data_IF_424379950744
#
_entry.id   IF_424379950744
#
_cell.length_a   1.000
_cell.length_b   1.000
_cell.length_c   1.000
_cell.angle_alpha   90.00
_cell.angle_beta   90.00
_cell.angle_gamma   90.00
#
_symmetry.space_group_name_H-M   'P 1'
#
loop_
_entity.id
_entity.type
_entity.pdbx_description
1 polymer ?
#
# COMPACT_ATOMS: atom_id res chain seq x y z
N UNK A 1 72.97 28.82 0.35
CA UNK A 1 72.67 30.13 0.65
C UNK A 1 72.42 30.36 1.85
N UNK A 2 72.49 31.84 2.28
CA UNK A 2 72.18 32.06 3.48
C UNK A 2 70.99 33.01 3.55
N UNK A 3 70.20 33.62 4.81
CA UNK A 3 69.40 34.88 4.93
C UNK A 3 67.46 34.16 4.32
N UNK A 4 66.82 34.85 4.94
CA UNK A 4 66.42 35.24 6.60
C UNK A 4 64.63 35.69 6.52
N UNK A 5 64.42 35.90 7.46
CA UNK A 5 63.19 36.08 7.71
C UNK A 5 61.79 35.12 7.80
N UNK A 6 61.07 34.99 8.71
CA UNK A 6 60.62 35.39 10.14
C UNK A 6 60.05 36.91 9.69
N UNK A 7 58.57 37.14 9.69
CA UNK A 7 57.53 37.30 10.37
C UNK A 7 56.41 36.37 11.15
N UNK A 8 56.12 36.82 11.95
CA UNK A 8 54.77 36.22 12.32
C UNK A 8 53.61 37.17 12.68
N UNK A 9 52.44 36.46 13.55
CA UNK A 9 51.51 36.56 14.36
C UNK A 9 50.57 36.61 13.23
N UNK A 10 49.01 36.24 13.53
CA UNK A 10 48.43 36.14 15.12
C UNK A 10 47.55 34.98 15.26
N UNK A 11 47.46 35.03 16.72
CA UNK A 11 46.88 33.93 17.17
C UNK A 11 45.45 34.62 17.84
N UNK A 12 44.67 34.43 16.79
CA UNK A 12 43.39 35.17 17.42
C UNK A 12 42.39 34.49 16.33
N UNK A 13 41.44 33.79 15.71
CA UNK A 13 40.78 33.31 17.12
C UNK A 13 40.34 31.79 16.59
N UNK A 14 40.27 31.31 18.08
CA UNK A 14 39.46 29.99 18.31
C UNK A 14 37.85 30.66 18.64
N UNK A 15 36.63 29.99 17.68
CA UNK A 15 35.70 30.32 17.86
C UNK A 15 34.43 30.48 16.49
N UNK A 16 34.57 29.42 15.58
CA UNK A 16 33.22 29.54 15.17
C UNK A 16 33.28 28.03 14.18
N UNK A 17 32.84 26.86 15.58
CA UNK A 17 32.51 25.80 14.58
C UNK A 17 30.85 26.14 14.55
N UNK A 18 30.44 26.39 13.46
CA UNK A 18 29.18 26.65 13.35
C UNK A 18 28.59 25.03 13.11
N UNK A 19 28.16 24.64 14.41
CA UNK A 19 26.87 23.60 13.95
C UNK A 19 25.78 24.39 13.08
N UNK A 20 24.98 23.94 12.75
CA UNK A 20 23.75 23.63 11.26
C UNK A 20 24.73 23.73 9.78
N UNK A 21 23.83 22.51 9.35
CA UNK A 21 22.68 21.77 9.35
C UNK A 21 23.33 20.28 8.79
N UNK A 22 22.98 19.32 9.46
CA UNK A 22 22.88 17.59 8.58
C UNK A 22 21.21 17.87 7.75
N UNK A 23 21.56 18.05 6.74
CA UNK A 23 20.43 18.46 5.43
C UNK A 23 19.98 16.71 5.50
N UNK A 24 19.65 15.82 6.38
CA UNK A 24 18.93 14.84 6.23
C UNK A 24 17.43 14.75 5.34
N UNK A 25 17.92 14.77 3.87
CA UNK A 25 16.93 14.99 3.38
C UNK A 25 15.13 13.82 3.48
N UNK A 26 14.47 14.46 3.85
CA UNK A 26 13.76 13.17 4.57
C UNK A 26 12.11 13.29 3.48
N UNK A 27 12.42 12.48 2.36
CA UNK A 27 11.52 12.33 1.58
C UNK A 27 10.54 11.43 2.82
N UNK A 28 9.25 12.47 2.89
CA UNK A 28 8.40 12.02 3.33
C UNK A 28 7.36 12.20 2.10
N UNK A 29 6.59 11.09 1.56
CA UNK A 29 5.38 11.15 0.61
C UNK A 29 4.27 11.14 1.62
N UNK A 30 4.00 12.50 1.36
CA UNK A 30 3.12 12.72 1.90
C UNK A 30 1.96 12.86 0.48
N UNK A 31 1.64 11.55 0.48
CA UNK A 31 0.83 10.90 -0.66
C UNK A 31 -0.42 12.05 -0.18
N UNK A 32 -1.31 12.53 -1.43
CA UNK A 32 -1.94 13.09 -1.37
C UNK A 32 -3.59 12.24 -0.88
N UNK A 33 -4.10 12.48 0.53
CA UNK A 33 -5.66 11.62 0.85
C UNK A 33 -6.51 11.64 -0.45
N UNK A 34 -6.14 11.44 -1.22
CA UNK A 34 -6.98 10.83 -2.34
C UNK A 34 -7.54 9.20 -1.89
N UNK A 35 -7.75 8.13 -2.97
CA UNK A 35 -8.29 7.46 -2.76
C UNK A 35 -7.26 6.30 -2.89
N UNK A 36 -6.93 5.54 -2.10
CA UNK A 36 -5.37 4.30 -2.11
C UNK A 36 -6.30 3.33 -2.13
N UNK A 37 -5.22 2.31 -2.69
CA UNK A 37 -5.50 0.79 -2.74
C UNK A 37 -5.38 0.15 -0.81
N UNK A 38 -6.42 -0.54 -0.71
CA UNK A 38 -6.39 -1.22 0.71
C UNK A 38 -6.09 -2.83 0.21
N UNK A 39 -5.31 -3.71 0.82
CA UNK A 39 -5.56 -4.74 1.24
C UNK A 39 -4.85 -5.33 2.29
N UNK A 40 -6.21 -5.68 3.16
CA UNK A 40 -5.89 -5.67 4.89
C UNK A 40 -6.54 -6.49 5.46
N UNK A 41 -6.15 -7.43 6.36
CA UNK A 41 -7.16 -8.27 7.41
C UNK A 41 -7.57 -7.72 8.29
N UNK A 42 -8.90 -7.78 9.11
CA UNK A 42 -9.73 -7.02 9.77
C UNK A 42 -10.75 -8.21 10.48
N UNK A 43 -11.33 -7.86 11.23
CA UNK A 43 -12.58 -8.22 11.74
C UNK A 43 -13.73 -7.08 11.23
N UNK A 44 -14.76 -7.73 10.65
CA UNK A 44 -16.10 -7.28 10.77
C UNK A 44 -17.06 -7.33 12.03
N UNK A 45 -17.20 -5.51 12.65
CA UNK A 45 -16.89 -5.49 13.32
C UNK A 45 -18.85 -4.56 13.67
N UNK A 46 -19.93 -4.87 14.35
CA UNK A 46 -21.18 -4.34 14.35
C UNK A 46 -21.05 -3.13 14.81
N UNK A 47 -21.13 -1.49 14.35
CA UNK A 47 -21.07 -0.87 14.91
C UNK A 47 -22.05 -0.19 15.01
N UNK A 48 -22.76 0.69 15.56
CA UNK A 48 -24.62 1.49 15.95
C UNK A 48 -25.24 1.16 14.84
N UNK A 49 -25.05 1.24 13.75
CA UNK A 49 -25.75 1.15 12.75
C UNK A 49 -25.25 0.23 11.51
N UNK A 50 -24.37 -0.05 10.96
CA UNK A 50 -23.55 -0.61 10.11
C UNK A 50 -22.59 -1.91 10.53
N UNK A 51 -22.23 -2.78 9.90
CA UNK A 51 -20.95 -3.52 10.02
C UNK A 51 -20.08 -3.11 9.20
N UNK A 52 -19.05 -2.81 9.99
CA UNK A 52 -17.30 -1.75 9.35
C UNK A 52 -16.45 -2.74 9.52
N UNK A 53 -15.78 -2.91 8.95
CA UNK A 53 -14.17 -3.44 9.10
C UNK A 53 -13.08 -2.78 9.87
N UNK A 54 -13.01 -3.31 10.60
CA UNK A 54 -11.39 -3.17 11.53
C UNK A 54 -10.75 -3.27 11.49
N UNK A 55 -9.51 -2.68 10.15
CA UNK A 55 -8.78 -3.45 9.85
C UNK A 55 -7.44 -2.12 9.16
N UNK A 56 -6.37 -2.68 8.60
CA UNK A 56 -5.72 -1.54 8.17
C UNK A 56 -5.09 -0.16 8.68
N UNK A 57 -5.37 -0.31 9.86
CA UNK A 57 -5.08 0.89 10.35
C UNK A 57 -6.45 1.82 11.22
N UNK A 58 -7.46 1.49 10.21
CA UNK A 58 -9.12 2.34 10.74
C UNK A 58 -9.88 1.43 10.40
N UNK A 59 -10.96 2.49 10.81
CA UNK A 59 -12.41 1.30 10.62
C UNK A 59 -13.44 1.96 9.61
N UNK A 60 -13.92 0.50 8.62
CA UNK A 60 -14.04 1.23 6.88
C UNK A 60 -15.65 0.88 6.77
N UNK A 61 -16.82 1.53 6.43
CA UNK A 61 -17.36 1.36 5.81
C UNK A 61 -17.58 0.33 4.37
N UNK A 62 -18.28 -0.79 4.82
CA UNK A 62 -18.38 -1.83 3.41
C UNK A 62 -19.70 -1.75 2.52
N UNK A 63 -19.77 -1.35 1.42
CA UNK A 63 -20.75 -1.11 0.49
C UNK A 63 -21.38 -2.96 0.47
N UNK A 64 -20.17 -3.80 0.42
CA UNK A 64 -21.05 -5.51 0.07
C UNK A 64 -20.00 -6.16 1.11
N UNK A 65 -20.17 -6.92 2.21
CA UNK A 65 -19.11 -7.57 2.90
C UNK A 65 -19.82 -9.54 2.29
N UNK A 66 -21.06 -9.59 1.18
CA UNK A 66 -20.99 -10.95 0.92
C UNK A 66 -21.60 -11.52 2.08
N UNK A 67 -21.26 -12.64 2.23
CA UNK A 67 -21.46 -14.52 2.98
C UNK A 67 -21.11 -13.85 4.79
N UNK A 68 -20.44 -12.94 4.84
CA UNK A 68 -20.01 -12.68 5.86
C UNK A 68 -20.28 -11.59 6.95
N UNK A 69 -20.11 -11.97 7.89
CA UNK A 69 -21.14 -11.42 9.23
C UNK A 69 -20.41 -10.72 10.08
N UNK A 70 -20.55 -9.21 11.11
CA UNK A 70 -19.91 -8.60 12.19
C UNK A 70 -19.75 -10.33 12.85
N UNK A 71 -18.40 -10.25 13.84
CA UNK A 71 -17.60 -10.82 14.23
C UNK A 71 -16.70 -12.06 13.41
N UNK A 72 -16.62 -12.13 11.98
CA UNK A 72 -16.26 -12.89 11.35
C UNK A 72 -14.50 -12.13 10.96
N UNK A 73 -13.37 -13.02 11.00
CA UNK A 73 -12.11 -12.64 10.39
C UNK A 73 -12.23 -12.80 8.58
N UNK A 74 -11.70 -11.36 8.12
CA UNK A 74 -11.97 -11.04 6.71
C UNK A 74 -10.49 -10.77 6.08
N UNK A 75 -10.42 -10.70 4.94
CA UNK A 75 -9.25 -10.22 4.10
C UNK A 75 -9.76 -9.00 3.11
N UNK A 76 -9.50 -7.73 3.11
CA UNK A 76 -10.61 -6.85 2.15
C UNK A 76 -9.56 -6.62 1.22
N UNK A 77 -9.89 -6.42 -0.29
CA UNK A 77 -8.92 -5.64 -1.11
C UNK A 77 -10.03 -5.02 -1.85
N UNK A 78 -9.67 -3.37 -1.91
CA UNK A 78 -10.36 -2.47 -2.64
C UNK A 78 -9.76 -1.13 -2.85
N UNK A 79 -10.38 0.01 -2.39
CA UNK A 79 -9.72 1.57 -2.43
C UNK A 79 -10.62 1.97 -1.75
N UNK A 80 -9.61 2.57 -0.59
CA UNK A 80 -9.85 3.41 0.36
C UNK A 80 -10.36 4.98 0.45
N UNK A 81 -11.70 5.19 0.77
CA UNK A 81 -11.65 6.55 0.39
C UNK A 81 -12.06 7.47 1.68
N UNK A 82 -11.29 8.36 2.11
CA UNK A 82 -11.65 9.22 3.19
C UNK A 82 -12.99 9.91 3.21
N UNK A 83 -13.01 10.48 1.84
CA UNK A 83 -14.09 11.34 1.53
C UNK A 83 -14.98 11.15 1.42
N UNK A 84 -15.44 10.18 1.36
CA UNK A 84 -16.98 9.40 1.69
C UNK A 84 -17.62 9.69 2.39
N UNK A 85 -19.28 9.90 2.17
CA UNK A 85 -20.05 10.38 2.70
C UNK A 85 -20.78 8.58 3.46
N UNK A 86 -20.03 7.97 4.27
CA UNK A 86 -20.85 6.80 4.85
C UNK A 86 -21.81 7.24 5.47
N UNK A 87 -23.21 6.21 5.47
CA UNK A 87 -24.14 6.46 6.45
C UNK A 87 -24.03 6.10 7.95
N UNK A 88 -23.23 5.61 8.14
CA UNK A 88 -22.54 4.98 9.37
C UNK A 88 -21.17 6.18 10.26
N UNK A 89 -21.83 6.30 11.07
CA UNK A 89 -21.16 7.93 11.92
C UNK A 89 -20.04 7.42 12.02
N UNK A 90 -19.55 5.85 12.71
CA UNK A 90 -18.52 5.08 12.83
C UNK A 90 -17.73 4.47 12.42
N UNK A 91 -17.55 5.33 11.00
CA UNK A 91 -16.77 4.79 9.92
C UNK A 91 -15.55 6.10 9.90
N UNK A 92 -14.72 5.88 9.56
CA UNK A 92 -13.31 6.63 9.17
C UNK A 92 -13.25 7.12 7.62
N UNK A 93 -13.76 6.12 6.97
CA UNK A 93 -14.02 6.18 5.70
C UNK A 93 -15.24 5.03 4.89
N UNK A 94 -14.64 4.53 3.57
CA UNK A 94 -15.30 3.84 2.87
C UNK A 94 -14.88 3.16 1.66
N UNK A 95 -14.70 1.35 1.89
CA UNK A 95 -13.70 0.89 0.63
C UNK A 95 -14.71 1.09 -0.02
N UNK A 96 -14.10 1.55 -1.42
CA UNK A 96 -15.41 1.15 -2.79
C UNK A 96 -14.48 -0.02 -3.32
N UNK A 97 -15.11 -1.23 -4.12
CA UNK A 97 -15.26 -2.05 -5.22
C UNK A 97 -14.39 -2.78 -4.20
N UNK A 98 -14.48 -3.18 -2.95
CA UNK A 98 -14.54 -4.10 -2.06
C UNK A 98 -14.78 -5.39 -2.05
N UNK A 99 -13.66 -6.51 -2.48
CA UNK A 99 -13.93 -8.05 -2.48
C UNK A 99 -13.15 -8.54 -0.96
N UNK A 100 -14.40 -9.11 -0.26
CA UNK A 100 -14.29 -9.79 0.92
C UNK A 100 -13.42 -11.37 0.70
N UNK A 101 -12.17 -11.78 1.26
CA UNK A 101 -11.77 -12.91 1.36
C UNK A 101 -11.77 -13.84 2.67
N UNK A 102 -11.86 -14.65 2.26
CA UNK A 102 -11.96 -15.97 3.67
C UNK A 102 -10.47 -15.83 3.78
N UNK A 103 -9.81 -15.35 5.32
CA UNK A 103 -8.45 -15.83 5.37
C UNK A 103 -7.74 -16.97 5.48
N UNK A 104 -8.64 -17.87 5.55
CA UNK A 104 -8.17 -19.46 5.67
C UNK A 104 -7.68 -19.81 3.67
N UNK A 105 -8.67 -19.22 3.64
CA UNK A 105 -8.26 -19.64 1.92
C UNK A 105 -7.06 -18.38 1.38
N UNK A 106 -6.99 -16.92 1.60
CA UNK A 106 -6.51 -15.95 1.03
C UNK A 106 -5.81 -15.80 2.30
N UNK A 107 -4.68 -15.91 2.92
CA UNK A 107 -3.94 -14.82 4.05
C UNK A 107 -3.17 -13.86 3.50
N UNK A 108 -3.55 -12.73 4.52
CA UNK A 108 -2.83 -11.36 4.45
C UNK A 108 -1.71 -11.64 4.40
N UNK A 109 -1.06 -10.45 3.49
CA UNK A 109 0.86 -10.27 3.39
C UNK A 109 0.97 -11.40 2.32
N UNK A 110 0.03 -11.94 1.41
CA UNK A 110 0.33 -13.05 0.33
C UNK A 110 -0.39 -12.37 -0.94
N UNK A 111 0.68 -12.18 -1.81
CA UNK A 111 -0.24 -11.96 -3.20
C UNK A 111 -1.30 -12.90 -3.75
N UNK A 112 -2.65 -12.28 -3.94
CA UNK A 112 -3.66 -13.16 -4.55
C UNK A 112 -3.40 -13.87 -5.97
N UNK A 113 -3.13 -15.25 -5.80
CA UNK A 113 -2.84 -15.49 -6.71
C UNK A 113 -4.35 -16.10 -7.12
N UNK A 114 -5.30 -15.50 -7.97
CA UNK A 114 -6.36 -15.90 -8.44
C UNK A 114 -6.15 -17.09 -9.57
N UNK A 115 -6.78 -18.08 -9.83
CA UNK A 115 -6.32 -19.44 -10.76
C UNK A 115 -6.36 -18.90 -12.05
N UNK A 116 -7.06 -17.69 -12.60
CA UNK A 116 -7.35 -16.98 -13.81
C UNK A 116 -6.29 -15.58 -13.79
N UNK A 117 -5.60 -15.65 -13.59
CA UNK A 117 -4.49 -14.30 -13.88
C UNK A 117 -3.61 -14.76 -15.06
N UNK A 118 -4.50 -14.88 -16.44
CA UNK A 118 -3.65 -14.87 -17.89
C UNK A 118 -2.25 -14.12 -17.70
N UNK A 119 -1.62 -13.06 -16.85
CA UNK A 119 -0.87 -12.54 -16.72
C UNK A 119 0.73 -13.16 -15.54
N UNK A 120 -0.05 -14.20 -15.20
CA UNK A 120 0.89 -14.27 -13.83
C UNK A 120 1.88 -15.97 -14.54
N UNK A 121 1.38 -16.44 -15.82
CA UNK A 121 2.16 -17.57 -16.04
C UNK A 121 2.63 -18.55 -15.27
N UNK A 122 1.53 -18.72 -14.06
CA UNK A 122 1.55 -20.04 -13.52
C UNK A 122 0.26 -21.07 -13.87
N UNK A 123 0.89 -21.14 -14.93
CA UNK A 123 0.51 -22.65 -15.37
C UNK A 123 0.19 -23.77 -14.30
N UNK A 124 -0.48 -23.80 -13.57
CA UNK A 124 -0.66 -25.14 -12.71
C UNK A 124 -1.00 -25.87 -14.07
N UNK A 125 -0.88 -27.05 -13.90
CA UNK A 125 -0.43 -28.66 -14.88
C UNK A 125 -1.86 -29.52 -14.70
N UNK A 126 -2.57 -28.97 -14.62
CA UNK A 126 -3.95 -29.96 -14.27
C UNK A 126 -4.48 -29.97 -15.97
N UNK A 127 -4.53 -30.87 -16.53
CA UNK A 127 -4.65 -31.28 -17.82
C UNK A 127 -4.31 -30.59 -18.97
N UNK A 128 -3.40 -31.34 -19.66
CA UNK A 128 -2.90 -31.69 -20.79
C UNK A 128 -3.77 -31.52 -21.92
N UNK A 129 -4.70 -30.59 -22.03
CA UNK A 129 -5.47 -30.79 -23.74
C UNK A 129 -5.95 -29.54 -24.26
N UNK A 130 -5.55 -28.42 -24.71
CA UNK A 130 -6.00 -27.18 -25.57
C UNK A 130 -5.19 -26.75 -26.08
N UNK A 131 -4.12 -27.16 -26.86
CA UNK A 131 -3.31 -26.14 -28.17
C UNK A 131 -4.35 -24.78 -28.68
N UNK A 132 -3.33 -24.30 -29.15
CA UNK A 132 -3.70 -22.69 -29.96
C UNK A 132 -4.26 -22.02 -29.12
N UNK A 133 -3.82 -20.99 -28.20
CA UNK A 133 -3.73 -19.70 -28.03
C UNK A 133 -2.78 -18.52 -27.37
N UNK A 134 -1.60 -19.53 -27.25
CA UNK A 134 -0.72 -18.28 -26.67
C UNK A 134 -0.02 -17.32 -27.08
N UNK A 135 -0.01 -17.10 -28.60
CA UNK A 135 0.35 -15.81 -29.14
C UNK A 135 -0.38 -14.17 -28.90
N UNK A 136 -1.71 -14.45 -28.58
CA UNK A 136 -1.95 -13.26 -28.32
C UNK A 136 -2.36 -12.42 -27.00
N UNK A 137 -2.15 -13.16 -25.92
CA UNK A 137 -2.50 -12.58 -24.64
C UNK A 137 -0.83 -12.29 -24.27
N UNK A 138 0.14 -12.76 -24.66
CA UNK A 138 1.54 -11.45 -24.47
C UNK A 138 1.56 -10.14 -24.49
N UNK A 139 0.61 -9.63 -25.62
CA UNK A 139 0.52 -8.27 -26.04
C UNK A 139 0.06 -7.44 -25.33
N UNK A 140 -1.37 -8.11 -24.02
CA UNK A 140 -2.27 -7.23 -23.19
C UNK A 140 -1.49 -6.99 -22.04
N UNK A 141 -0.45 -7.83 -21.94
CA UNK A 141 0.31 -7.40 -20.32
C UNK A 141 1.54 -6.37 -20.50
N UNK A 142 1.50 -5.81 -21.72
CA UNK A 142 2.66 -4.75 -22.09
C UNK A 142 2.36 -3.17 -22.29
N UNK A 143 1.09 -3.19 -22.10
CA UNK A 143 0.38 -2.04 -22.20
C UNK A 143 -0.21 -1.09 -20.89
N UNK A 144 0.26 -1.74 -19.63
CA UNK A 144 0.16 -1.28 -18.48
C UNK A 144 1.12 -1.02 -17.55
N UNK A 145 2.11 -0.91 -17.82
CA UNK A 145 3.82 -0.37 -17.44
C UNK A 145 4.04 0.51 -18.18
N UNK A 146 3.50 1.35 -19.49
CA UNK A 146 3.72 2.18 -19.57
C UNK A 146 2.64 3.92 -18.91
N UNK A 147 2.69 4.07 -18.31
CA UNK A 147 2.39 5.53 -17.46
C UNK A 147 3.28 6.70 -16.90
#
# INVERSE_FOLDING_TARGET
MRFTGWAPADRLAILAISLHSVAFARAQATQPAGPEPIDACGVLVQGRECVLFEGGGGSYYLSNYGRFRAGDAVRVVGTVDPDCSAICSDADGCISGAEVYDPVSFPCGQPIRVPFDPCSGVMIPALAAVSLAAASAKRKCRMSNVE
#
